data_IF_191143162446
#
_entry.id   IF_191143162446
#
_cell.length_a   1.000
_cell.length_b   1.000
_cell.length_c   1.000
_cell.angle_alpha   90.00
_cell.angle_beta   90.00
_cell.angle_gamma   90.00
#
_symmetry.space_group_name_H-M   'P 1'
#
loop_
_entity.id
_entity.type
_entity.pdbx_description
1 polymer ?
#
# COMPACT_ATOMS: atom_id res chain seq x y z
N UNK A 1 8.62 3.43 -23.86
CA UNK A 1 7.81 4.49 -22.59
C UNK A 1 8.44 4.93 -21.66
N UNK A 2 7.88 5.50 -20.82
CA UNK A 2 8.86 5.67 -19.28
C UNK A 2 7.76 5.46 -18.41
N UNK A 3 8.58 4.82 -17.27
CA UNK A 3 7.75 4.47 -15.93
C UNK A 3 7.47 5.62 -15.11
N UNK A 4 5.89 5.26 -15.34
CA UNK A 4 4.90 6.49 -14.16
C UNK A 4 5.02 5.99 -12.91
N UNK A 5 5.74 6.78 -11.88
CA UNK A 5 4.95 6.99 -10.26
C UNK A 5 4.40 7.98 -10.49
N UNK A 6 3.33 7.61 -9.40
CA UNK A 6 2.25 8.63 -9.22
C UNK A 6 1.95 8.91 -7.50
N UNK A 7 2.18 9.82 -7.27
CA UNK A 7 1.62 10.10 -5.56
C UNK A 7 -0.02 10.30 -5.23
N UNK A 8 -0.39 9.04 -4.80
CA UNK A 8 -1.96 8.51 -4.35
C UNK A 8 -1.87 8.24 -2.98
N UNK A 9 -1.99 9.18 -2.14
CA UNK A 9 -2.23 9.20 -0.46
C UNK A 9 -3.78 9.14 -0.17
N UNK A 10 -4.76 9.66 -0.70
CA UNK A 10 -6.14 9.56 -0.44
C UNK A 10 -6.82 8.29 -1.39
N UNK A 11 -7.81 7.63 -0.87
CA UNK A 11 -8.69 7.07 -1.91
C UNK A 11 -9.06 7.56 -2.77
N UNK A 12 -9.83 8.92 -3.29
CA UNK A 12 -10.15 9.26 -4.18
C UNK A 12 -8.77 9.57 -5.74
N UNK A 13 -7.53 9.94 -4.41
CA UNK A 13 -6.48 10.01 -5.50
C UNK A 13 -5.91 8.43 -6.57
N UNK A 14 -6.34 7.44 -5.57
CA UNK A 14 -6.25 5.99 -6.24
C UNK A 14 -7.20 5.56 -6.78
N UNK A 15 -8.64 5.89 -6.61
CA UNK A 15 -9.34 6.01 -7.77
C UNK A 15 -9.43 6.83 -9.33
N UNK A 16 -8.46 7.87 -9.06
CA UNK A 16 -8.65 8.83 -9.94
C UNK A 16 -7.43 7.93 -10.86
N UNK A 17 -5.93 7.89 -10.03
CA UNK A 17 -4.81 6.96 -11.01
C UNK A 17 -5.51 5.94 -11.69
N UNK A 18 -5.97 4.61 -10.70
CA UNK A 18 -6.46 3.89 -11.68
C UNK A 18 -7.29 3.94 -12.90
N UNK A 19 -8.15 4.79 -13.07
CA UNK A 19 -9.35 5.45 -14.13
C UNK A 19 -8.54 5.83 -15.05
N UNK A 20 -7.23 6.52 -14.85
CA UNK A 20 -6.70 7.18 -15.93
C UNK A 20 -5.79 6.26 -16.85
N UNK A 21 -4.99 5.40 -15.68
CA UNK A 21 -4.74 4.14 -16.14
C UNK A 21 -5.61 2.96 -17.19
N UNK A 22 -6.60 2.87 -16.80
CA UNK A 22 -7.59 1.96 -17.44
C UNK A 22 -7.62 2.60 -18.50
N UNK A 23 -8.22 3.65 -18.97
CA UNK A 23 -8.34 4.51 -19.84
C UNK A 23 -7.04 4.62 -21.17
N UNK A 24 -5.91 4.74 -20.46
CA UNK A 24 -4.89 5.06 -21.09
C UNK A 24 -4.71 3.01 -22.20
N UNK A 25 -5.05 2.02 -21.10
CA UNK A 25 -4.82 1.10 -21.67
C UNK A 25 -5.99 0.45 -22.64
N UNK A 26 -7.00 1.46 -22.43
CA UNK A 26 -8.29 1.00 -23.56
C UNK A 26 -7.60 1.73 -24.92
N UNK A 27 -7.26 2.93 -24.36
CA UNK A 27 -6.22 3.49 -25.64
C UNK A 27 -4.88 2.41 -26.85
N UNK A 28 -4.60 1.11 -25.81
CA UNK A 28 -3.42 0.71 -26.41
C UNK A 28 -2.44 0.61 -25.86
N UNK A 29 -2.19 1.48 -24.63
CA UNK A 29 -1.33 1.80 -24.13
C UNK A 29 -0.52 0.18 -22.93
N UNK A 30 0.87 0.03 -23.37
CA UNK A 30 1.01 -1.61 -22.89
C UNK A 30 1.52 -0.97 -21.31
N UNK A 31 0.52 -1.07 -20.34
CA UNK A 31 0.66 -1.11 -18.98
C UNK A 31 1.89 -1.92 -17.88
N UNK A 32 2.11 -2.77 -19.01
CA UNK A 32 2.70 -4.34 -18.18
C UNK A 32 3.86 -3.58 -18.52
N UNK A 33 4.44 -3.13 -19.92
CA UNK A 33 5.83 -2.38 -20.25
C UNK A 33 6.10 -1.12 -19.18
N UNK A 34 4.91 -0.73 -18.79
CA UNK A 34 5.08 0.70 -18.16
C UNK A 34 5.35 0.40 -16.58
N UNK A 35 5.23 -0.79 -15.63
CA UNK A 35 5.24 -1.01 -14.83
C UNK A 35 4.81 0.46 -13.62
N UNK A 36 3.09 0.62 -13.82
CA UNK A 36 3.22 1.84 -13.24
C UNK A 36 3.09 1.95 -11.49
N UNK A 37 3.72 2.26 -10.90
CA UNK A 37 4.02 2.65 -9.21
C UNK A 37 2.74 3.79 -8.87
N UNK A 38 2.15 3.13 -7.69
CA UNK A 38 1.34 4.04 -7.19
C UNK A 38 1.66 4.44 -5.47
N UNK A 39 2.68 5.29 -5.49
CA UNK A 39 3.16 5.73 -4.32
C UNK A 39 2.51 6.01 -3.11
N UNK A 40 2.98 5.58 -1.95
CA UNK A 40 2.30 5.48 -0.76
C UNK A 40 0.79 4.44 -0.75
N UNK A 41 -0.39 4.91 -1.39
CA UNK A 41 -1.14 3.67 -1.92
C UNK A 41 -1.84 3.73 -0.36
N UNK A 42 -1.88 4.83 0.47
CA UNK A 42 -2.11 4.76 2.43
C UNK A 42 -3.35 4.59 2.45
N UNK A 43 -4.79 5.34 1.56
CA UNK A 43 -5.77 4.65 1.50
C UNK A 43 -6.52 4.42 0.46
N UNK A 44 -5.84 3.37 -0.02
CA UNK A 44 -6.34 2.36 -0.99
C UNK A 44 -7.15 1.64 -0.50
N UNK A 45 -8.71 1.50 -1.02
CA UNK A 45 -9.22 0.39 -0.97
C UNK A 45 -9.20 -1.16 -1.07
N UNK A 46 -9.76 -1.79 -0.29
CA UNK A 46 -9.49 -3.44 -0.40
C UNK A 46 -10.16 -3.12 -1.64
N UNK A 47 -11.59 -3.03 -1.91
CA UNK A 47 -12.54 -3.27 -3.27
C UNK A 47 -11.78 -2.91 -4.32
N UNK A 48 -10.60 -1.86 -4.66
CA UNK A 48 -9.50 -1.42 -5.57
C UNK A 48 -8.77 -2.31 -5.60
N UNK A 49 -8.21 -3.18 -5.12
CA UNK A 49 -7.13 -3.84 -5.35
C UNK A 49 -6.98 -5.29 -6.64
N UNK A 50 -8.88 -5.93 -6.88
CA UNK A 50 -8.65 -6.18 -8.18
C UNK A 50 -8.09 -5.50 -9.20
N UNK A 51 -8.41 -4.39 -9.10
CA UNK A 51 -8.08 -3.42 -10.34
C UNK A 51 -6.85 -3.23 -10.71
N UNK A 52 -5.75 -2.67 -9.10
CA UNK A 52 -4.59 -2.77 -9.21
C UNK A 52 -3.86 -4.23 -9.65
N UNK A 53 -4.41 -5.15 -9.23
CA UNK A 53 -3.89 -6.35 -9.97
C UNK A 53 -3.76 -6.22 -11.69
N UNK A 54 -5.35 -5.96 -12.09
CA UNK A 54 -5.81 -5.99 -13.39
C UNK A 54 -4.48 -5.39 -14.34
N UNK A 55 -4.54 -4.15 -13.90
CA UNK A 55 -3.79 -3.13 -14.49
C UNK A 55 -2.04 -3.24 -14.21
N UNK A 56 -1.82 -4.21 -13.30
CA UNK A 56 -0.35 -4.24 -13.15
C UNK A 56 0.07 -3.43 -12.08
N UNK A 57 -0.66 -2.38 -11.53
CA UNK A 57 -0.40 -1.69 -10.66
C UNK A 57 1.17 -1.87 -9.73
N UNK A 58 2.04 -1.36 -8.92
CA UNK A 58 2.68 -1.66 -8.27
C UNK A 58 2.21 -0.90 -7.00
N UNK A 59 1.76 -0.75 -5.53
CA UNK A 59 1.77 0.10 -4.74
C UNK A 59 2.91 -0.13 -4.23
N UNK A 60 3.46 0.80 -3.82
CA UNK A 60 4.83 1.35 -3.20
C UNK A 60 4.48 2.10 -1.45
N UNK A 61 4.34 1.39 -0.75
CA UNK A 61 3.48 1.54 1.28
C UNK A 61 4.32 1.86 1.88
N UNK A 62 3.84 3.39 2.26
CA UNK A 62 4.63 4.20 3.40
C UNK A 62 4.10 3.16 5.06
N UNK A 63 4.21 2.18 5.20
CA UNK A 63 3.80 1.47 5.93
C UNK A 63 4.04 2.05 7.50
N UNK A 64 4.81 3.03 7.47
CA UNK A 64 5.38 3.41 9.20
C UNK A 64 4.08 4.40 9.34
N UNK A 65 3.54 4.38 8.46
CA UNK A 65 2.09 5.93 8.91
C UNK A 65 1.08 4.90 9.96
N UNK A 66 1.32 3.79 9.86
CA UNK A 66 0.52 2.96 10.79
C UNK A 66 1.27 3.61 12.30
N UNK A 67 2.83 3.47 12.84
CA UNK A 67 3.45 3.46 13.53
C UNK A 67 3.53 5.13 14.15
N UNK A 68 3.77 6.00 13.24
CA UNK A 68 3.87 7.14 13.84
C UNK A 68 2.97 8.26 13.35
N UNK A 69 1.46 8.02 12.96
CA UNK A 69 0.36 8.57 12.60
C UNK A 69 -0.76 7.99 12.73
N UNK A 70 -0.84 6.25 13.33
CA UNK A 70 -1.80 5.84 13.40
C UNK A 70 -2.88 6.31 14.52
N UNK A 71 -2.50 6.76 15.76
CA UNK A 71 -3.62 7.41 16.45
C UNK A 71 -4.14 8.34 15.76
N UNK A 72 -3.49 9.35 14.84
CA UNK A 72 -4.16 10.33 14.68
C UNK A 72 -4.90 10.13 13.37
N UNK A 73 -4.78 9.14 12.85
CA UNK A 73 -5.59 8.55 11.86
C UNK A 73 -6.60 7.95 12.41
N UNK A 74 -6.45 7.04 13.22
CA UNK A 74 -8.01 6.78 13.97
C UNK A 74 -8.53 8.13 14.36
N UNK A 75 -8.17 9.17 14.66
CA UNK A 75 -9.25 10.40 15.23
C UNK A 75 -9.59 11.40 13.39
N UNK A 76 -9.10 11.12 12.89
CA UNK A 76 -9.15 11.90 11.50
C UNK A 76 -10.03 11.37 10.63
N UNK A 77 -9.71 10.01 10.28
CA UNK A 77 -10.65 9.17 9.42
C UNK A 77 -11.63 8.16 9.97
N UNK A 78 -11.55 8.28 11.11
CA UNK A 78 -12.50 7.07 12.11
C UNK A 78 -12.16 5.88 11.96
N UNK A 79 -12.07 4.96 12.73
CA UNK A 79 -11.66 3.86 12.70
C UNK A 79 -11.85 2.43 11.83
N UNK A 80 -12.87 2.68 10.96
CA UNK A 80 -12.93 1.90 9.48
C UNK A 80 -12.26 2.28 8.54
N UNK A 81 -11.82 3.43 8.22
CA UNK A 81 -10.64 3.92 7.36
C UNK A 81 -9.34 4.04 8.04
N UNK A 82 -9.02 3.95 9.29
CA UNK A 82 -7.78 4.06 9.46
C UNK A 82 -7.43 2.90 9.92
N UNK A 83 -8.42 1.51 10.32
CA UNK A 83 -7.64 0.42 10.05
C UNK A 83 -7.43 -0.41 8.80
N UNK A 84 -7.95 0.08 7.87
CA UNK A 84 -8.19 -0.22 6.16
C UNK A 84 -6.74 0.25 5.96
N UNK A 85 -5.70 1.64 6.50
CA UNK A 85 -4.79 1.89 5.43
C UNK A 85 -3.42 0.99 5.12
N UNK A 86 -2.98 1.29 4.20
CA UNK A 86 -1.84 0.81 3.61
C UNK A 86 -1.56 -0.93 3.58
N UNK A 87 -2.90 -1.42 3.09
CA UNK A 87 -3.52 -2.84 3.01
C UNK A 87 -2.31 -3.92 2.58
N UNK A 88 -1.16 -3.93 2.77
CA UNK A 88 -0.18 -4.59 2.04
C UNK A 88 -0.36 -5.66 2.16
N UNK A 89 -0.93 -6.72 3.40
CA UNK A 89 -1.83 -7.78 3.54
C UNK A 89 -2.24 -8.04 2.67
N UNK A 90 -3.64 -7.75 2.33
CA UNK A 90 -4.40 -7.85 1.35
C UNK A 90 -3.55 -7.96 -0.45
N UNK A 91 -2.92 -7.11 -0.13
CA UNK A 91 -2.34 -7.32 -1.86
C UNK A 91 -1.61 -8.56 -1.76
N UNK A 92 -0.65 -8.89 -0.87
CA UNK A 92 -0.32 -10.35 -0.36
C UNK A 92 -1.00 -11.57 -0.97
N UNK A 93 -2.30 -11.36 -0.11
CA UNK A 93 -3.53 -12.22 -0.16
C UNK A 93 -3.80 -12.83 -1.82
N UNK A 94 -3.53 -11.21 -2.81
CA UNK A 94 -4.29 -11.37 -3.63
C UNK A 94 -3.01 -11.27 -5.01
N UNK A 95 -2.00 -12.08 -4.37
CA UNK A 95 -0.72 -11.85 -5.28
C UNK A 95 -0.20 -10.62 -6.17
N UNK A 96 -0.65 -9.45 -5.98
CA UNK A 96 -0.25 -7.86 -5.91
C UNK A 96 1.07 -7.64 -5.48
N UNK A 97 2.30 -7.81 -6.54
CA UNK A 97 3.49 -7.29 -6.39
C UNK A 97 3.72 -5.63 -5.43
N UNK A 98 4.19 -5.80 -4.63
CA UNK A 98 4.11 -4.42 -4.08
C UNK A 98 5.65 -4.10 -3.36
N UNK A 99 5.98 -2.74 -2.83
CA UNK A 99 7.00 -2.56 -2.10
C UNK A 99 6.95 -1.43 -1.10
N UNK A 100 7.73 -1.06 0.03
CA UNK A 100 7.83 -0.41 0.82
C UNK A 100 8.90 0.84 0.42
N UNK A 101 8.52 1.65 1.47
CA UNK A 101 9.33 3.12 1.53
C UNK A 101 9.08 3.52 2.61
N UNK A 102 9.99 5.00 2.93
CA UNK A 102 10.11 5.16 3.92
C UNK A 102 9.69 6.75 3.81
N UNK A 103 9.96 7.69 2.32
CA UNK A 103 9.33 8.34 2.11
C UNK A 103 10.80 9.81 3.17
N UNK A 104 12.25 9.21 2.97
CA UNK A 104 12.80 10.15 3.67
C UNK A 104 13.00 11.48 3.02
N UNK A 105 13.34 12.53 3.55
CA UNK A 105 13.60 12.76 4.68
C UNK A 105 12.21 12.82 5.89
N UNK A 106 11.00 12.57 5.48
CA UNK A 106 10.08 12.66 6.65
C UNK A 106 10.05 11.50 7.77
N UNK A 107 10.86 10.42 7.65
CA UNK A 107 11.00 9.57 8.68
C UNK A 107 12.11 9.28 7.86
N UNK A 108 13.53 9.14 9.21
CA UNK A 108 14.78 8.23 9.27
C UNK A 108 14.64 7.12 8.12
N UNK A 109 15.64 6.79 7.21
CA UNK A 109 15.87 5.13 6.38
C UNK A 109 16.01 4.65 7.66
N UNK A 110 15.23 3.31 7.91
CA UNK A 110 15.21 2.35 8.27
C UNK A 110 14.39 0.98 7.79
N UNK A 111 15.07 -0.03 7.20
CA UNK A 111 14.02 -1.00 6.63
C UNK A 111 14.17 -1.92 7.74
N UNK A 112 14.52 -2.23 8.87
CA UNK A 112 13.84 -3.08 10.01
C UNK A 112 13.02 -2.44 10.61
N UNK A 113 12.59 -1.03 10.81
CA UNK A 113 11.49 -0.44 11.17
C UNK A 113 10.43 -0.79 10.35
N UNK A 114 10.60 -0.33 9.05
CA UNK A 114 9.50 -0.36 8.15
C UNK A 114 8.87 -1.84 7.85
N UNK A 115 9.90 -2.74 7.96
CA UNK A 115 9.41 -4.43 8.38
C UNK A 115 8.76 -4.78 9.40
N UNK A 116 9.24 -4.55 10.35
CA UNK A 116 8.47 -4.32 11.91
C UNK A 116 6.88 -3.52 12.08
N UNK A 117 7.42 -1.94 11.04
CA UNK A 117 5.60 -1.72 11.03
C UNK A 117 4.80 -2.09 10.68
N UNK A 118 4.96 -2.93 9.32
CA UNK A 118 3.99 -3.91 8.46
C UNK A 118 3.98 -5.30 9.19
N UNK A 119 4.66 -5.84 10.20
CA UNK A 119 4.47 -7.04 10.70
C UNK A 119 3.66 -6.78 12.08
N UNK A 120 3.81 -5.93 12.52
CA UNK A 120 3.02 -5.49 13.90
C UNK A 120 2.10 -4.72 13.37
N UNK A 121 1.65 -3.50 13.08
CA UNK A 121 0.95 -2.49 12.88
C UNK A 121 0.31 -2.03 14.21
N UNK A 122 1.53 -1.57 14.76
CA UNK A 122 1.29 -1.18 16.25
C UNK A 122 1.36 0.34 15.79
N UNK A 123 0.57 1.15 16.51
CA UNK A 123 0.64 2.57 16.63
C UNK A 123 1.68 3.23 18.09
N UNK A 124 2.06 4.33 17.98
CA UNK A 124 2.94 4.88 19.41
C UNK A 124 1.90 4.62 20.71
N UNK A 125 0.64 4.60 20.88
CA UNK A 125 -0.07 3.33 21.79
C UNK A 125 0.20 3.05 22.16
N UNK A 126 0.49 2.06 20.83
CA UNK A 126 0.54 0.08 21.35
C UNK A 126 -0.47 -0.69 21.09
N UNK A 127 -1.78 0.37 20.25
CA UNK A 127 -2.80 -0.12 19.54
C UNK A 127 -2.51 -0.72 18.45
N UNK A 128 -3.30 -1.92 17.99
CA UNK A 128 -3.40 -2.65 16.78
C UNK A 128 -3.79 -2.11 15.55
N UNK A 129 -3.43 -1.50 14.52
CA UNK A 129 -4.16 -0.80 13.49
C UNK A 129 -4.46 -1.57 12.36
N UNK A 130 -5.95 -2.57 12.34
CA UNK A 130 -6.42 -3.62 11.14
C UNK A 130 -5.66 -4.43 11.15
N UNK A 131 -5.64 -5.34 12.41
CA UNK A 131 -5.07 -7.13 11.67
C UNK A 131 -5.19 -7.23 10.35
N UNK A 132 -5.89 -7.33 9.94
CA UNK A 132 -6.17 -7.95 8.58
C UNK A 132 -5.10 -7.67 7.98
N UNK A 133 -4.80 -6.31 7.84
CA UNK A 133 -4.01 -5.48 7.19
C UNK A 133 -2.52 -6.05 7.03
N UNK A 134 -1.96 -6.93 8.20
CA UNK A 134 -0.98 -8.00 8.17
C UNK A 134 -0.38 -8.48 6.96
N UNK A 135 0.91 -8.25 6.68
CA UNK A 135 1.56 -9.65 5.58
C UNK A 135 0.79 -11.15 6.35
N UNK A 136 1.19 -11.27 7.51
CA UNK A 136 0.98 -12.64 8.34
C UNK A 136 -0.43 -12.53 8.94
N UNK A 137 -1.18 -12.38 8.49
CA UNK A 137 -2.63 -12.47 9.43
C UNK A 137 -2.89 -13.80 9.70
N UNK A 138 -3.93 -13.99 10.76
CA UNK A 138 -3.93 -15.56 10.96
C UNK A 138 -5.35 -16.67 9.89
N UNK A 139 -4.06 -16.76 8.91
CA UNK A 139 -4.54 -17.77 8.21
C UNK A 139 -3.32 -18.15 7.09
N UNK A 140 -2.75 -19.17 8.07
CA UNK A 140 -1.67 -20.01 7.72
C UNK A 140 -1.45 -20.44 6.12
N UNK A 141 -0.83 -19.56 5.21
CA UNK A 141 -0.27 -19.83 4.15
C UNK A 141 1.13 -18.90 4.16
N UNK A 142 1.77 -19.98 3.19
CA UNK A 142 3.64 -19.81 3.03
C UNK A 142 4.02 -18.41 2.97
N UNK A 143 4.83 -17.75 3.76
CA UNK A 143 5.13 -16.41 4.36
C UNK A 143 5.04 -15.20 3.05
N UNK A 144 5.68 -13.83 3.75
CA UNK A 144 5.17 -13.01 2.87
C UNK A 144 6.00 -13.12 1.25
N UNK A 145 5.77 -12.83 0.41
CA UNK A 145 6.27 -12.66 -0.67
C UNK A 145 6.22 -11.31 -0.89
N UNK A 146 6.62 -10.60 0.20
CA UNK A 146 7.44 -9.43 0.23
C UNK A 146 8.86 -9.42 -1.15
N UNK A 147 8.57 -9.28 -2.54
CA UNK A 147 10.09 -8.90 -2.96
C UNK A 147 10.85 -7.60 -2.66
N UNK A 148 12.21 -7.36 -1.62
CA UNK A 148 12.53 -6.17 -1.60
C UNK A 148 13.04 -6.08 -2.85
N UNK A 149 12.37 -4.98 -3.50
CA UNK A 149 13.61 -4.28 -4.78
C UNK A 149 13.92 -3.02 -3.83
N UNK A 150 15.63 -3.32 -3.82
CA UNK A 150 16.37 -2.19 -3.43
C UNK A 150 16.32 -1.27 -5.04
#
# INVERSE_FOLDING_TARGET
>A
GRQLLAHCNGDAACAQYLAALDAAAREGVDLAALRPVMIHAQLLGRDQLPEVRRLGVIPSFFVAHVYHWGDVHLENLGPGRAEAISPAGSAAEQGIPFTFHQDAPVIRPDMLETVWCAANRLTRTGRVLGAGGRPDGPGGGDGPRCIPVF
#
